data_IF_146527496462
#
_entry.id   IF_146527496462
#
_cell.length_a   1.000
_cell.length_b   1.000
_cell.length_c   1.000
_cell.angle_alpha   90.00
_cell.angle_beta   90.00
_cell.angle_gamma   90.00
#
_symmetry.space_group_name_H-M   'P 1'
#
loop_
_entity.id
_entity.type
_entity.pdbx_description
1 polymer ?
#
# COMPACT_ATOMS: atom_id res chain seq x y z
N UNK A 1 -21.95 24.69 6.29
CA UNK A 1 -21.71 23.30 5.61
C UNK A 1 -22.75 22.86 5.11
N UNK A 2 -23.90 22.31 5.68
CA UNK A 2 -24.78 21.32 5.61
C UNK A 2 -25.73 21.98 4.42
N UNK A 3 -25.50 23.09 4.23
CA UNK A 3 -26.25 23.74 3.15
C UNK A 3 -25.54 24.11 1.80
N UNK A 4 -24.34 23.42 1.19
CA UNK A 4 -23.21 23.40 0.28
C UNK A 4 -23.83 21.96 0.09
N UNK A 5 -24.65 22.26 -1.31
CA UNK A 5 -24.67 21.04 -1.93
C UNK A 5 -24.04 20.43 -3.40
N UNK A 6 -22.66 20.10 -3.07
CA UNK A 6 -22.13 19.52 -4.01
C UNK A 6 -21.72 18.07 -4.25
N UNK A 7 -22.59 17.03 -5.10
CA UNK A 7 -22.77 16.08 -4.86
C UNK A 7 -21.67 15.15 -6.16
N UNK A 8 -21.04 16.12 -6.86
CA UNK A 8 -20.41 15.40 -7.51
C UNK A 8 -18.74 15.76 -7.64
N UNK A 9 -18.70 16.70 -6.28
CA UNK A 9 -17.51 17.30 -5.73
C UNK A 9 -16.68 18.38 -6.38
N UNK A 10 -16.90 19.46 -8.04
CA UNK A 10 -16.43 19.95 -7.93
C UNK A 10 -16.04 21.08 -7.34
N UNK A 11 -16.45 20.96 -5.81
CA UNK A 11 -15.84 22.54 -4.68
C UNK A 11 -14.94 21.64 -3.95
N UNK A 12 -14.74 20.72 -3.87
CA UNK A 12 -14.07 19.87 -3.42
C UNK A 12 -12.72 20.20 -2.42
N UNK A 13 -11.85 20.91 -3.92
CA UNK A 13 -10.66 21.44 -3.26
C UNK A 13 -10.85 23.12 -1.92
N UNK A 14 -12.34 23.46 -2.17
CA UNK A 14 -12.43 24.25 -1.15
C UNK A 14 -12.77 23.38 -0.19
N UNK A 15 -14.26 22.61 -0.06
CA UNK A 15 -14.76 22.09 0.82
C UNK A 15 -13.97 20.88 1.97
N UNK A 16 -13.05 20.57 1.19
CA UNK A 16 -11.77 20.01 2.34
C UNK A 16 -11.28 20.67 3.66
N UNK A 17 -10.53 22.13 2.55
CA UNK A 17 -10.22 22.97 4.22
C UNK A 17 -11.14 23.02 5.04
N UNK A 18 -12.67 23.20 4.21
CA UNK A 18 -13.51 23.27 6.07
C UNK A 18 -13.58 22.15 6.73
N UNK A 19 -13.74 21.12 5.77
CA UNK A 19 -13.66 19.61 6.57
C UNK A 19 -12.44 19.23 7.72
N UNK A 20 -11.13 19.80 7.12
CA UNK A 20 -9.88 19.56 8.09
C UNK A 20 -10.41 21.23 9.33
N UNK A 21 -10.50 21.96 9.17
CA UNK A 21 -11.16 22.30 10.40
C UNK A 21 -12.07 22.05 11.23
N UNK A 22 -13.00 21.43 10.79
CA UNK A 22 -14.21 20.44 11.87
C UNK A 22 -13.88 19.39 12.21
N UNK A 23 -12.68 18.78 11.78
CA UNK A 23 -11.89 17.84 12.47
C UNK A 23 -11.12 17.77 13.68
N UNK A 24 -9.85 19.58 13.44
CA UNK A 24 -9.84 20.55 14.22
C UNK A 24 -10.35 20.73 15.44
N UNK A 25 -11.60 21.00 15.14
CA UNK A 25 -12.44 21.32 16.13
C UNK A 25 -12.81 20.16 17.22
N UNK A 26 -12.86 19.04 16.24
CA UNK A 26 -13.39 17.74 16.68
C UNK A 26 -12.20 17.01 17.95
N UNK A 27 -10.86 17.24 17.69
CA UNK A 27 -9.79 17.04 18.59
C UNK A 27 -9.54 17.86 19.74
N UNK A 28 -10.19 18.88 19.74
CA UNK A 28 -10.65 19.92 20.35
C UNK A 28 -11.19 20.03 21.91
N UNK A 29 -12.41 18.40 21.21
CA UNK A 29 -13.04 18.38 21.71
C UNK A 29 -14.50 19.68 22.14
N UNK A 30 -14.44 20.62 21.34
CA UNK A 30 -15.61 21.41 21.18
C UNK A 30 -17.34 21.23 20.31
N UNK A 31 -18.36 21.26 21.45
CA UNK A 31 -19.25 20.98 20.73
C UNK A 31 -19.81 21.73 20.13
N UNK A 32 -21.45 21.64 19.39
CA UNK A 32 -21.40 22.60 18.12
C UNK A 32 -22.33 23.75 18.69
N UNK A 33 -22.64 24.16 20.02
CA UNK A 33 -23.04 24.68 20.87
C UNK A 33 -22.19 25.81 21.24
N UNK A 34 -20.66 25.34 21.13
CA UNK A 34 -19.27 25.74 21.63
C UNK A 34 -19.37 27.24 21.03
N UNK A 35 -18.33 28.40 21.71
CA UNK A 35 -17.80 28.99 20.99
C UNK A 35 -16.13 28.74 20.50
N UNK A 36 -16.33 29.03 19.28
CA UNK A 36 -15.70 29.00 18.42
C UNK A 36 -14.03 29.53 19.02
N UNK A 37 -12.62 28.82 19.24
CA UNK A 37 -12.08 29.51 20.25
C UNK A 37 -11.32 30.47 19.06
N UNK A 38 -10.64 31.87 19.43
CA UNK A 38 -10.39 33.10 18.88
C UNK A 38 -9.20 32.40 17.82
N UNK A 39 -8.48 31.63 18.07
CA UNK A 39 -7.18 30.94 17.65
C UNK A 39 -7.64 30.41 15.72
N UNK A 40 -9.44 30.09 15.77
CA UNK A 40 -9.13 29.22 14.58
C UNK A 40 -10.78 30.36 13.92
N UNK A 41 -11.22 31.43 14.93
CA UNK A 41 -12.31 32.14 14.58
C UNK A 41 -12.31 33.09 13.31
N UNK A 42 -11.10 33.26 13.02
CA UNK A 42 -10.92 34.23 12.21
C UNK A 42 -10.56 33.64 11.01
N UNK A 43 -9.66 32.27 10.92
CA UNK A 43 -9.64 31.47 9.62
C UNK A 43 -10.57 31.37 9.52
N UNK A 44 -11.57 30.69 9.64
CA UNK A 44 -13.13 30.20 9.66
C UNK A 44 -13.91 31.47 9.16
N UNK A 45 -13.90 32.33 9.78
CA UNK A 45 -15.27 33.66 9.14
C UNK A 45 -14.15 34.12 7.82
N UNK A 46 -13.13 34.33 7.38
CA UNK A 46 -12.48 34.11 6.06
C UNK A 46 -12.71 33.05 5.17
N UNK A 47 -12.90 32.45 5.07
CA UNK A 47 -13.13 31.04 5.00
C UNK A 47 -14.78 30.66 4.58
N UNK A 48 -15.88 31.39 5.26
CA UNK A 48 -17.10 31.80 5.09
C UNK A 48 -17.13 32.89 4.28
N UNK A 49 -16.71 33.74 4.32
CA UNK A 49 -16.32 35.16 3.22
C UNK A 49 -16.39 34.36 2.11
N UNK A 50 -15.61 33.72 1.30
CA UNK A 50 -15.19 33.12 0.20
C UNK A 50 -16.34 32.28 -0.28
N UNK A 51 -17.72 32.04 0.40
CA UNK A 51 -18.55 31.46 0.20
C UNK A 51 -19.48 32.48 -1.21
N UNK A 52 -19.10 33.78 -0.63
CA UNK A 52 -20.12 34.43 -1.27
C UNK A 52 -19.69 34.97 -2.62
N UNK A 53 -18.46 34.31 -3.63
CA UNK A 53 -17.79 33.99 -4.48
C UNK A 53 -17.92 33.07 -5.45
N UNK A 54 -18.99 32.07 -4.18
CA UNK A 54 -19.12 30.71 -5.81
C UNK A 54 -19.83 31.15 -6.33
N UNK A 55 -21.06 32.09 -6.42
CA UNK A 55 -22.23 32.07 -7.88
C UNK A 55 -21.11 32.42 -8.41
N UNK A 56 -19.58 32.71 -9.00
CA UNK A 56 -18.97 33.19 -9.51
C UNK A 56 -17.97 31.88 -10.79
N UNK A 57 -18.40 30.60 -9.72
CA UNK A 57 -17.92 29.89 -10.47
C UNK A 57 -18.65 29.40 -11.51
N UNK A 58 -18.77 28.83 -12.70
CA UNK A 58 -19.58 28.48 -13.41
C UNK A 58 -18.88 27.10 -14.46
N UNK A 59 -20.15 25.99 -14.15
CA UNK A 59 -19.41 24.32 -14.21
C UNK A 59 -20.66 24.28 -15.65
N UNK A 60 -19.65 23.93 -16.84
CA UNK A 60 -20.01 23.69 -17.64
C UNK A 60 -20.44 21.92 -17.49
N UNK A 61 -21.89 21.98 -18.37
CA UNK A 61 -22.94 20.26 -17.84
C UNK A 61 -22.45 19.25 -18.73
N UNK A 62 -21.93 20.10 -20.21
CA UNK A 62 -21.59 18.68 -21.15
C UNK A 62 -20.36 18.86 -21.00
N UNK A 63 -20.10 17.17 -21.30
CA UNK A 63 -18.64 16.36 -21.13
C UNK A 63 -17.94 17.33 -22.57
N UNK A 64 -18.20 17.41 -23.63
CA UNK A 64 -17.71 17.33 -24.98
C UNK A 64 -18.76 18.88 -25.74
N UNK A 65 -17.90 18.71 -26.50
CA UNK A 65 -18.34 20.09 -27.48
C UNK A 65 -19.61 19.35 -28.40
N UNK A 66 -19.61 20.11 -29.54
CA UNK A 66 -20.93 19.77 -30.80
C UNK A 66 -20.39 18.73 -31.71
N UNK A 67 -18.98 18.72 -32.18
CA UNK A 67 -18.39 18.04 -33.09
C UNK A 67 -18.75 16.51 -32.54
N UNK A 68 -18.51 15.67 -33.34
CA UNK A 68 -18.68 14.34 -33.48
C UNK A 68 -17.55 13.55 -32.52
N UNK A 69 -17.73 12.85 -31.55
CA UNK A 69 -16.98 11.97 -30.69
C UNK A 69 -16.79 11.30 -31.37
N UNK A 70 -14.96 10.92 -31.85
CA UNK A 70 -14.19 9.83 -32.49
C UNK A 70 -14.06 8.42 -31.04
N UNK A 71 -13.36 8.98 -29.95
CA UNK A 71 -12.88 7.87 -29.26
C UNK A 71 -13.15 8.87 -27.69
N UNK A 72 -13.70 8.12 -26.49
CA UNK A 72 -13.98 8.84 -25.07
C UNK A 72 -12.81 7.93 -24.25
N UNK A 73 -11.89 8.69 -23.34
CA UNK A 73 -11.39 7.85 -22.18
C UNK A 73 -11.25 8.56 -20.96
N UNK A 74 -11.01 8.11 -19.84
CA UNK A 74 -11.15 8.74 -18.73
C UNK A 74 -10.02 8.62 -18.03
N UNK A 75 -9.93 9.16 -17.13
CA UNK A 75 -8.48 10.25 -16.26
C UNK A 75 -8.52 10.46 -14.97
N UNK A 76 -8.35 9.50 -14.20
CA UNK A 76 -8.54 9.47 -12.54
C UNK A 76 -7.06 9.69 -11.95
N UNK A 77 -7.04 11.20 -11.18
CA UNK A 77 -5.59 11.59 -10.72
C UNK A 77 -6.11 11.51 -8.99
N UNK A 78 -5.05 10.87 -8.39
CA UNK A 78 -4.84 10.83 -6.81
C UNK A 78 -3.96 10.83 -6.67
N UNK A 79 -4.14 11.45 -5.10
CA UNK A 79 -3.28 12.32 -4.05
C UNK A 79 -3.76 11.98 -2.76
N UNK A 80 -2.82 12.41 -2.16
CA UNK A 80 -2.63 11.75 -0.54
C UNK A 80 -1.76 12.65 0.65
N UNK A 81 -2.23 13.34 1.23
CA UNK A 81 -1.32 14.13 2.53
C UNK A 81 -1.56 13.74 3.63
N UNK A 82 -0.58 13.89 4.54
CA UNK A 82 -1.39 13.47 6.38
C UNK A 82 -2.51 14.52 6.50
N UNK A 83 -3.17 15.60 5.71
CA UNK A 83 -4.39 15.88 6.16
C UNK A 83 -5.28 15.43 5.73
N UNK A 84 -5.56 15.14 4.25
CA UNK A 84 -6.41 14.73 3.63
C UNK A 84 -6.11 13.60 1.90
N UNK A 85 -7.08 12.99 1.45
CA UNK A 85 -6.48 12.36 0.69
C UNK A 85 -7.80 12.05 -0.50
N UNK A 86 -7.79 12.03 -1.77
CA UNK A 86 -8.42 12.54 -2.85
C UNK A 86 -8.08 12.19 -4.39
N UNK A 87 -9.40 11.92 -5.09
CA UNK A 87 -9.41 11.76 -6.42
C UNK A 87 -10.41 12.85 -6.94
N UNK A 88 -9.72 13.48 -8.27
CA UNK A 88 -10.55 13.78 -9.29
C UNK A 88 -10.33 12.63 -10.92
N UNK A 89 -11.42 13.19 -11.36
CA UNK A 89 -11.80 12.45 -12.83
C UNK A 89 -12.50 13.29 -14.07
N UNK A 90 -11.67 13.12 -14.94
CA UNK A 90 -12.10 14.05 -16.50
C UNK A 90 -12.32 12.60 -17.34
N UNK A 91 -13.27 13.60 -18.08
CA UNK A 91 -13.28 12.94 -19.79
C UNK A 91 -12.25 13.72 -20.34
N UNK A 92 -11.75 12.62 -21.40
CA UNK A 92 -10.86 13.30 -22.51
C UNK A 92 -11.94 12.57 -23.46
N UNK A 93 -11.76 13.65 -24.97
CA UNK A 93 -12.66 13.56 -25.84
C UNK A 93 -11.73 13.95 -26.77
N UNK A 94 -11.85 12.53 -27.57
CA UNK A 94 -11.09 12.86 -29.25
C UNK A 94 -12.24 12.97 -30.57
N UNK A 95 -12.15 14.16 -31.42
CA UNK A 95 -13.12 14.34 -32.44
C UNK A 95 -12.87 14.27 -33.66
N UNK A 96 -13.70 14.19 -34.98
CA UNK A 96 -13.08 13.93 -35.98
C UNK A 96 -12.36 14.89 -36.35
N UNK A 97 -12.45 16.04 -36.28
CA UNK A 97 -11.05 16.87 -36.41
C UNK A 97 -10.10 16.48 -35.94
N UNK A 98 -9.85 16.11 -34.85
CA UNK A 98 -8.13 15.59 -34.36
C UNK A 98 -8.25 16.75 -33.39
N UNK A 99 -8.90 17.55 -32.61
CA UNK A 99 -8.93 17.95 -31.93
C UNK A 99 -9.30 16.98 -30.11
N UNK A 100 -8.84 17.67 -29.07
CA UNK A 100 -8.52 17.04 -27.68
C UNK A 100 -8.93 18.09 -26.77
N UNK A 101 -10.21 17.25 -26.11
CA UNK A 101 -10.93 18.22 -25.09
C UNK A 101 -10.89 17.23 -23.74
N UNK A 102 -10.42 18.13 -22.86
CA UNK A 102 -10.36 17.50 -21.03
C UNK A 102 -11.20 18.15 -20.27
N UNK A 103 -12.12 17.70 -19.63
CA UNK A 103 -13.28 18.38 -18.89
C UNK A 103 -13.60 17.84 -17.64
N UNK A 104 -13.83 18.37 -16.74
CA UNK A 104 -13.71 17.45 -15.27
C UNK A 104 -14.92 16.98 -15.22
N UNK A 105 -14.93 15.70 -14.79
CA UNK A 105 -16.25 14.90 -14.00
C UNK A 105 -17.33 15.05 -13.13
N UNK A 106 -16.34 14.66 -12.12
CA UNK A 106 -16.07 14.36 -10.97
C UNK A 106 -15.27 14.44 -9.87
N UNK A 107 -15.02 14.76 -8.36
CA UNK A 107 -14.08 14.55 -7.35
C UNK A 107 -14.20 14.15 -6.07
N UNK A 108 -13.80 13.80 -5.34
CA UNK A 108 -13.97 13.48 -4.03
C UNK A 108 -12.61 13.28 -2.99
N UNK A 109 -12.88 14.16 -1.94
CA UNK A 109 -11.60 14.37 -1.02
C UNK A 109 -12.12 13.38 0.08
N UNK A 110 -11.60 13.31 1.08
CA UNK A 110 -11.79 12.54 2.58
C UNK A 110 -10.39 13.36 3.21
N UNK A 111 -11.16 14.10 4.79
CA UNK A 111 -10.44 14.00 6.05
C UNK A 111 -8.89 12.70 6.09
N UNK A 112 -7.98 13.00 6.03
CA UNK A 112 -6.98 11.68 6.34
C UNK A 112 -7.51 11.26 8.19
N UNK A 113 -7.68 9.57 7.99
CA UNK A 113 -8.14 9.49 9.76
C UNK A 113 -7.54 9.68 10.65
N UNK A 114 -7.92 9.70 11.99
CA UNK A 114 -7.41 10.22 13.05
C UNK A 114 -6.50 9.55 13.90
N UNK A 115 -6.41 8.18 13.10
CA UNK A 115 -5.43 7.16 14.04
C UNK A 115 -4.06 7.59 12.56
N UNK A 116 -3.30 7.19 13.53
CA UNK A 116 -1.63 7.48 12.24
C UNK A 116 -1.71 6.63 11.69
N UNK A 117 -1.41 6.90 10.25
CA UNK A 117 -1.03 6.37 9.40
C UNK A 117 -0.41 6.89 8.42
N UNK A 118 0.71 5.76 7.90
CA UNK A 118 1.94 6.30 7.03
C UNK A 118 1.33 6.73 5.76
N UNK A 119 2.34 7.76 5.32
CA UNK A 119 1.58 8.61 4.07
C UNK A 119 1.72 7.52 3.19
N UNK A 120 2.55 6.64 2.48
CA UNK A 120 2.25 5.51 1.65
C UNK A 120 1.22 4.88 1.94
N UNK A 121 0.14 4.82 2.79
CA UNK A 121 -0.71 3.82 3.14
C UNK A 121 -2.46 4.76 2.93
N UNK A 122 -1.80 6.62 2.92
CA UNK A 122 -2.98 7.16 2.70
C UNK A 122 -2.64 7.31 1.39
N UNK A 123 -1.59 7.13 0.62
CA UNK A 123 -1.79 7.36 -1.01
C UNK A 123 -2.68 6.24 -1.09
N UNK A 124 -2.36 5.07 -0.73
CA UNK A 124 -3.24 3.81 -1.65
C UNK A 124 -4.55 4.25 -1.10
N UNK A 125 -4.64 4.73 -0.26
CA UNK A 125 -6.17 4.93 0.47
C UNK A 125 -6.74 5.84 -0.56
N UNK A 126 -6.06 7.06 -1.21
CA UNK A 126 -6.33 7.60 -2.79
C UNK A 126 -6.63 7.09 -3.49
N UNK A 127 -5.62 5.79 -4.04
CA UNK A 127 -5.62 5.12 -5.01
C UNK A 127 -6.79 4.36 -4.78
N UNK A 128 -7.38 3.45 -3.96
CA UNK A 128 -8.56 2.97 -3.75
C UNK A 128 -9.63 3.86 -4.20
N UNK A 129 -9.59 5.20 -3.31
CA UNK A 129 -11.05 5.88 -3.62
C UNK A 129 -10.99 6.91 -5.00
N UNK A 130 -10.16 6.54 -5.90
CA UNK A 130 -10.15 6.87 -7.13
C UNK A 130 -10.31 5.89 -8.23
N UNK A 131 -9.88 4.17 -7.85
CA UNK A 131 -11.02 3.53 -8.25
C UNK A 131 -12.15 3.50 -8.13
N UNK A 132 -13.04 3.46 -6.98
CA UNK A 132 -14.11 3.51 -6.68
C UNK A 132 -14.85 4.55 -7.41
N UNK A 133 -14.10 5.37 -8.04
CA UNK A 133 -14.85 6.85 -8.15
C UNK A 133 -14.93 6.30 -9.68
N UNK A 134 -14.02 5.97 -10.30
CA UNK A 134 -13.82 5.46 -11.92
C UNK A 134 -14.91 4.47 -11.86
N UNK A 135 -14.86 3.47 -11.27
CA UNK A 135 -16.30 2.31 -11.29
C UNK A 135 -17.04 2.95 -11.58
N UNK A 136 -17.80 4.32 -10.63
CA UNK A 136 -18.97 4.91 -10.71
C UNK A 136 -19.09 5.62 -11.71
N UNK A 137 -18.37 6.21 -12.37
CA UNK A 137 -18.17 7.24 -14.01
C UNK A 137 -18.13 5.88 -14.94
N UNK A 138 -17.66 5.02 -14.75
CA UNK A 138 -18.00 3.98 -15.94
C UNK A 138 -18.84 3.19 -16.12
N UNK A 139 -20.11 3.29 -14.80
CA UNK A 139 -21.26 3.04 -15.28
C UNK A 139 -21.99 4.22 -15.13
N UNK A 140 -22.33 5.03 -14.58
CA UNK A 140 -22.57 5.89 -15.09
C UNK A 140 -23.08 6.65 -16.31
N UNK A 141 -21.91 6.58 -17.26
CA UNK A 141 -21.58 7.10 -18.39
C UNK A 141 -21.69 5.66 -19.67
N UNK A 142 -21.81 4.14 -19.23
CA UNK A 142 -21.98 3.47 -19.64
C UNK A 142 -20.57 2.87 -21.03
N UNK A 143 -19.63 3.53 -20.49
CA UNK A 143 -18.39 2.99 -20.88
C UNK A 143 -17.54 2.05 -20.42
N UNK A 144 -16.97 1.29 -20.81
CA UNK A 144 -15.34 0.31 -20.96
C UNK A 144 -15.00 0.45 -19.84
N UNK A 145 -14.55 -0.43 -18.59
CA UNK A 145 -13.38 -0.24 -17.77
C UNK A 145 -12.11 0.07 -18.28
N UNK A 146 -11.60 -0.29 -19.45
CA UNK A 146 -10.61 -0.76 -20.54
C UNK A 146 -10.16 1.24 -20.92
N UNK A 147 -10.77 1.89 -20.77
CA UNK A 147 -10.57 3.47 -21.21
C UNK A 147 -10.55 4.18 -19.86
N UNK A 148 -10.08 3.51 -19.07
CA UNK A 148 -9.97 4.42 -17.68
C UNK A 148 -8.11 4.19 -17.80
N UNK A 149 -7.36 5.60 -17.62
CA UNK A 149 -6.51 5.49 -16.90
C UNK A 149 -6.34 6.06 -15.62
N UNK A 150 -5.54 5.55 -14.86
CA UNK A 150 -5.86 6.26 -13.78
C UNK A 150 -3.92 6.42 -13.01
N UNK A 151 -3.88 8.08 -12.42
CA UNK A 151 -2.79 8.73 -12.23
C UNK A 151 -2.48 8.94 -10.61
N UNK A 152 -0.84 7.88 -10.59
CA UNK A 152 -0.92 8.39 -9.08
C UNK A 152 0.76 8.81 -8.95
N UNK A 153 1.22 9.37 -8.02
CA UNK A 153 2.16 9.79 -8.02
C UNK A 153 3.50 9.30 -6.96
N UNK A 154 2.99 8.41 -6.21
CA UNK A 154 3.09 7.47 -5.47
C UNK A 154 4.11 6.66 -5.98
N UNK A 155 5.38 6.32 -5.83
CA UNK A 155 5.73 5.28 -6.55
C UNK A 155 5.88 3.87 -5.44
N UNK A 156 5.63 3.72 -4.41
CA UNK A 156 5.45 3.58 -2.85
C UNK A 156 4.17 2.38 -3.79
N UNK A 157 3.29 3.25 -4.07
CA UNK A 157 2.05 2.74 -4.27
C UNK A 157 1.67 1.96 -5.72
N UNK A 158 2.31 2.61 -6.52
CA UNK A 158 2.43 1.83 -8.01
C UNK A 158 3.62 0.48 -8.10
N UNK A 159 4.21 0.60 -6.84
CA UNK A 159 5.12 -0.90 -6.66
C UNK A 159 4.16 -1.73 -6.31
N UNK A 160 3.18 -1.32 -4.97
CA UNK A 160 2.93 -2.26 -4.95
C UNK A 160 1.61 -2.87 -5.30
N UNK A 161 0.98 -1.93 -6.06
CA UNK A 161 0.21 -2.67 -7.37
C UNK A 161 0.62 -3.51 -8.36
N UNK A 162 1.99 -3.55 -8.80
CA UNK A 162 2.82 -4.07 -9.73
C UNK A 162 2.87 -5.42 -9.43
N UNK A 163 3.36 -5.71 -8.11
CA UNK A 163 3.52 -6.83 -7.01
C UNK A 163 2.64 -7.74 -6.55
N UNK A 164 2.99 -9.08 -6.10
CA UNK A 164 2.56 -9.71 -5.75
C UNK A 164 1.69 -9.32 -4.14
N UNK A 165 0.18 -9.05 -4.12
CA UNK A 165 -0.42 -8.60 -2.70
C UNK A 165 -0.22 -9.24 -1.67
N UNK A 166 -0.44 -10.60 -1.74
CA UNK A 166 -0.25 -12.03 -0.96
C UNK A 166 1.35 -11.60 -0.15
N UNK A 167 2.34 -11.16 -0.70
CA UNK A 167 3.82 -10.95 0.06
C UNK A 167 3.41 -9.84 1.09
N UNK A 168 2.36 -8.73 0.92
CA UNK A 168 2.52 -7.51 1.70
C UNK A 168 1.52 -7.83 2.90
N UNK A 169 1.79 -6.77 4.07
CA UNK A 169 0.93 -7.09 5.49
C UNK A 169 -0.36 -6.70 4.89
N UNK A 170 -1.57 -7.28 5.88
CA UNK A 170 -2.91 -7.44 5.44
C UNK A 170 -3.55 -5.89 4.91
N UNK A 171 -3.30 -5.12 5.79
CA UNK A 171 -3.51 -3.68 4.89
C UNK A 171 -3.43 -2.96 3.85
N UNK A 172 -2.39 -3.47 3.61
CA UNK A 172 -1.71 -3.41 1.73
C UNK A 172 -2.20 -4.07 0.60
N UNK A 173 -2.06 -5.31 1.49
CA UNK A 173 -2.36 -6.74 0.64
C UNK A 173 -3.67 -6.55 0.06
N UNK A 174 -5.09 -6.33 1.49
CA UNK A 174 -6.11 -6.54 0.76
C UNK A 174 -6.81 -4.98 0.00
N UNK A 175 -6.01 -4.11 -0.09
CA UNK A 175 -6.70 -3.03 -0.66
C UNK A 175 -5.54 -3.36 -2.72
N UNK A 176 -4.60 -3.49 -2.28
CA UNK A 176 -3.86 -3.82 -3.69
C UNK A 176 -4.65 -5.26 -4.41
N UNK A 177 -5.11 -6.42 -3.48
CA UNK A 177 -6.24 -7.40 -4.13
C UNK A 177 -7.08 -6.65 -4.63
N UNK A 178 -7.67 -5.82 -4.06
CA UNK A 178 -9.04 -5.23 -4.44
C UNK A 178 -8.89 -4.21 -5.73
N UNK A 179 -7.54 -3.75 -5.69
CA UNK A 179 -7.20 -3.10 -7.20
C UNK A 179 -6.79 -3.86 -8.18
N UNK A 180 -6.16 -4.92 -7.59
CA UNK A 180 -5.44 -6.23 -8.97
C UNK A 180 -6.97 -6.58 -9.64
N UNK A 181 -7.86 -7.07 -8.70
CA UNK A 181 -9.18 -7.50 -9.04
C UNK A 181 -10.40 -6.86 -10.02
N UNK A 182 -10.11 -5.58 -9.95
CA UNK A 182 -10.49 -4.57 -10.67
C UNK A 182 -10.24 -3.79 -11.76
N UNK A 183 -9.14 -3.41 -11.74
CA UNK A 183 -8.13 -2.90 -12.65
C UNK A 183 -6.84 -3.96 -13.76
N UNK A 184 -6.37 -3.72 -14.98
CA UNK A 184 -5.45 -4.53 -15.40
C UNK A 184 -4.15 -3.29 -14.80
N UNK A 185 -3.00 -3.97 -14.97
CA UNK A 185 -1.94 -3.16 -14.85
C UNK A 185 -1.47 -1.97 -15.39
N UNK A 186 -1.51 -1.89 -16.76
CA UNK A 186 -1.62 -1.19 -17.99
C UNK A 186 -2.24 0.46 -17.78
N UNK A 187 -3.49 0.24 -16.91
CA UNK A 187 -4.43 1.51 -16.64
C UNK A 187 -3.53 2.18 -15.59
N UNK A 188 -2.53 1.87 -14.62
CA UNK A 188 -1.90 2.27 -13.58
C UNK A 188 -0.52 2.99 -14.07
N UNK A 189 -0.65 4.46 -14.06
CA UNK A 189 0.71 5.04 -14.58
C UNK A 189 1.07 6.31 -13.55
N UNK A 190 2.22 6.17 -13.61
CA UNK A 190 3.12 7.28 -12.81
C UNK A 190 2.77 8.79 -13.60
N UNK A 191 2.86 9.87 -12.70
CA UNK A 191 2.85 11.23 -13.06
C UNK A 191 3.51 11.90 -11.96
N UNK A 192 4.49 13.22 -12.61
CA UNK A 192 5.45 14.03 -11.70
C UNK A 192 4.70 14.28 -10.42
N UNK A 193 4.88 14.32 -9.24
CA UNK A 193 3.83 15.11 -8.27
C UNK A 193 3.79 16.46 -8.54
N UNK A 194 4.45 17.69 -9.43
CA UNK A 194 3.96 18.82 -9.78
C UNK A 194 3.03 18.98 -11.04
N UNK A 195 3.14 18.12 -11.78
CA UNK A 195 1.76 18.50 -12.47
C UNK A 195 0.64 17.18 -11.94
N UNK A 196 0.39 16.52 -11.06
CA UNK A 196 -0.45 16.04 -10.33
C UNK A 196 -1.55 16.79 -9.80
N UNK A 197 -2.86 17.32 -10.56
CA UNK A 197 -3.69 17.97 -10.15
C UNK A 197 -4.56 17.69 -8.89
N UNK A 198 -4.59 16.67 -9.00
CA UNK A 198 -5.18 16.03 -7.26
C UNK A 198 -4.13 16.78 -6.32
N UNK A 199 -3.17 17.10 -5.96
CA UNK A 199 -3.00 18.08 -5.16
C UNK A 199 -3.77 19.13 -4.23
N UNK A 200 -4.81 19.68 -5.58
CA UNK A 200 -5.38 20.77 -5.22
C UNK A 200 -6.51 20.20 -3.56
N UNK A 201 -6.82 18.80 -3.97
CA UNK A 201 -8.04 18.00 -2.82
C UNK A 201 -7.19 17.80 -1.67
N UNK A 202 -5.95 17.93 -1.65
CA UNK A 202 -5.24 17.35 0.14
C UNK A 202 -4.21 18.80 0.43
N UNK A 203 -4.25 19.44 -0.39
CA UNK A 203 -3.70 20.66 0.04
C UNK A 203 -5.12 22.16 0.23
N UNK A 204 -5.98 22.18 -0.67
CA UNK A 204 -7.37 22.60 -0.79
C UNK A 204 -6.33 24.40 -1.55
N UNK A 205 -7.98 24.66 -2.02
CA UNK A 205 -7.60 26.23 -2.27
C UNK A 205 -9.09 27.21 -2.05
N UNK A 206 -8.81 28.41 -2.49
CA UNK A 206 -9.93 29.50 -2.02
C UNK A 206 -10.87 29.41 -3.64
N UNK A 207 -11.79 29.97 -3.08
CA UNK A 207 -13.07 30.06 -4.43
C UNK A 207 -12.93 30.73 -5.37
N UNK A 208 -11.99 31.96 -4.74
CA UNK A 208 -11.65 32.54 -5.98
C UNK A 208 -10.17 32.00 -7.08
N UNK A 209 -9.31 31.28 -5.88
CA UNK A 209 -8.20 30.41 -7.00
C UNK A 209 -8.86 29.50 -7.80
N UNK A 210 -9.69 28.64 -7.57
CA UNK A 210 -10.53 27.85 -7.59
C UNK A 210 -11.31 28.05 -8.93
N UNK A 211 -11.88 29.24 -9.18
CA UNK A 211 -13.05 30.19 -10.15
C UNK A 211 -11.45 30.47 -11.31
N UNK A 212 -10.65 30.51 -11.10
CA UNK A 212 -9.86 30.64 -12.25
C UNK A 212 -8.89 29.39 -12.52
N UNK A 213 -8.84 28.77 -12.33
CA UNK A 213 -8.01 27.40 -11.96
C UNK A 213 -8.18 26.36 -13.35
N UNK A 214 -7.62 27.30 -14.58
CA UNK A 214 -8.09 26.34 -15.65
C UNK A 214 -7.84 24.75 -15.36
N UNK A 215 -6.51 24.67 -14.86
CA UNK A 215 -5.82 22.91 -14.75
C UNK A 215 -7.19 22.07 -13.90
N UNK A 216 -7.51 22.99 -13.60
CA UNK A 216 -9.09 21.71 -12.31
C UNK A 216 -10.03 21.69 -13.03
N UNK A 217 -10.69 22.55 -14.19
CA UNK A 217 -11.96 22.30 -14.98
C UNK A 217 -11.17 21.48 -16.37
N UNK A 218 -9.93 21.45 -16.62
CA UNK A 218 -9.93 21.20 -18.02
C UNK A 218 -8.63 19.74 -18.18
N UNK A 219 -8.24 19.65 -16.80
CA UNK A 219 -7.04 18.62 -16.82
C UNK A 219 -5.68 19.06 -16.99
N UNK A 220 -4.65 18.67 -16.70
CA UNK A 220 -3.53 18.91 -17.31
C UNK A 220 -3.08 19.06 -18.62
N UNK A 221 -2.68 19.64 -19.44
CA UNK A 221 -2.34 20.47 -20.71
C UNK A 221 -2.18 19.00 -21.51
N UNK A 222 -1.33 18.47 -21.25
CA UNK A 222 -0.81 16.95 -21.43
C UNK A 222 -1.86 16.02 -21.87
N UNK A 223 -3.48 16.40 -21.20
CA UNK A 223 -4.10 15.84 -21.35
C UNK A 223 -5.22 16.11 -22.49
N UNK A 224 -5.15 17.48 -23.11
CA UNK A 224 -5.26 18.01 -24.49
C UNK A 224 -4.30 17.34 -25.78
N UNK A 225 -3.82 16.09 -25.50
CA UNK A 225 -3.66 16.25 -26.72
C UNK A 225 -3.23 14.45 -26.65
N UNK A 226 -2.51 13.81 -27.39
CA UNK A 226 -2.27 11.79 -27.49
C UNK A 226 -1.30 11.37 -26.72
N UNK A 227 -1.92 9.91 -26.26
CA UNK A 227 -0.62 9.42 -25.45
C UNK A 227 0.55 9.62 -25.32
N UNK A 228 0.94 9.68 -26.66
CA UNK A 228 2.60 9.83 -27.20
C UNK A 228 2.98 11.16 -26.33
N UNK A 229 2.42 11.77 -25.91
CA UNK A 229 2.77 12.95 -25.28
C UNK A 229 2.62 12.95 -23.78
N UNK A 230 2.29 12.26 -23.27
CA UNK A 230 2.07 12.28 -22.29
C UNK A 230 3.28 11.32 -21.26
N UNK A 231 2.99 12.13 -19.59
CA UNK A 231 4.53 11.77 -18.78
C UNK A 231 4.92 10.48 -18.97
N UNK A 232 5.94 10.25 -19.21
CA UNK A 232 6.92 8.55 -19.01
C UNK A 232 6.15 8.04 -17.86
N UNK A 233 5.76 6.64 -18.25
CA UNK A 233 5.08 5.81 -17.13
C UNK A 233 6.74 5.18 -16.37
N UNK A 234 7.54 5.72 -15.66
CA UNK A 234 8.56 5.36 -14.64
C UNK A 234 8.52 4.93 -13.67
N UNK A 235 8.72 3.68 -12.96
CA UNK A 235 8.16 2.96 -11.77
C UNK A 235 9.36 2.53 -11.28
N UNK A 236 9.92 3.20 -10.32
CA UNK A 236 11.31 2.38 -9.59
C UNK A 236 10.69 1.85 -8.24
N UNK A 237 11.58 1.24 -7.69
CA UNK A 237 11.86 0.97 -6.40
C UNK A 237 12.23 1.63 -4.92
N UNK A 238 11.25 1.64 -4.25
CA UNK A 238 11.66 2.55 -2.84
C UNK A 238 11.62 1.31 -1.68
N UNK A 239 12.77 2.09 -0.88
CA UNK A 239 12.86 1.28 0.26
C UNK A 239 11.59 1.45 1.48
N UNK A 240 10.96 2.60 1.16
CA UNK A 240 9.38 2.58 2.25
C UNK A 240 8.25 1.14 1.53
N UNK A 241 8.48 0.93 0.43
CA UNK A 241 7.73 0.11 0.04
C UNK A 241 7.77 -1.38 0.17
N UNK A 242 9.17 -1.47 0.82
CA UNK A 242 9.66 -2.66 1.18
C UNK A 242 9.54 -2.90 2.32
N UNK A 243 9.06 -1.85 3.36
CA UNK A 243 8.78 -2.20 4.63
C UNK A 243 7.22 -2.79 4.78
N UNK A 244 6.26 -2.56 4.11
CA UNK A 244 5.16 -3.61 3.87
C UNK A 244 5.27 -4.82 3.39
N UNK A 245 6.17 -5.24 2.86
CA UNK A 245 6.38 -6.73 2.57
C UNK A 245 6.80 -7.45 3.83
N UNK A 246 5.85 -8.79 3.67
CA UNK A 246 6.10 -9.51 4.82
C UNK A 246 7.57 -10.05 5.05
N UNK A 247 8.29 -9.81 6.23
CA UNK A 247 9.45 -11.00 6.40
C UNK A 247 9.40 -12.22 7.11
N UNK A 248 9.50 -12.85 5.71
CA UNK A 248 9.64 -14.20 5.36
C UNK A 248 11.07 -15.08 6.35
N UNK A 249 10.60 -15.03 7.65
CA UNK A 249 12.16 -15.64 8.37
C UNK A 249 12.22 -17.09 7.61
N UNK A 250 13.55 -17.03 6.62
CA UNK A 250 13.56 -18.37 5.96
C UNK A 250 14.47 -18.86 6.87
N UNK A 251 13.95 -19.95 7.56
CA UNK A 251 15.02 -20.41 8.55
C UNK A 251 15.87 -21.74 7.60
N UNK A 252 17.04 -20.76 7.18
CA UNK A 252 18.25 -21.22 6.71
C UNK A 252 18.52 -22.47 7.83
N UNK A 253 18.17 -23.34 7.45
CA UNK A 253 19.01 -24.59 8.06
C UNK A 253 20.24 -24.94 6.84
N UNK A 254 21.22 -23.96 7.99
CA UNK A 254 22.89 -23.71 6.86
C UNK A 254 23.22 -25.08 7.37
N UNK A 255 22.80 -26.39 6.94
CA UNK A 255 23.34 -27.82 6.42
C UNK A 255 24.99 -27.31 6.81
N UNK A 256 25.74 -26.75 7.57
CA UNK A 256 27.19 -26.71 7.68
C UNK A 256 27.53 -28.13 7.38
N UNK A 257 27.93 -28.35 6.21
CA UNK A 257 29.10 -29.95 6.12
C UNK A 257 30.56 -29.30 6.84
N UNK A 258 30.11 -29.22 8.28
CA UNK A 258 31.88 -29.52 8.92
C UNK A 258 31.59 -29.90 9.70
N UNK A 259 32.56 -31.04 9.90
CA UNK A 259 32.71 -32.02 11.26
C UNK A 259 32.76 -31.23 12.33
N UNK A 260 32.04 -31.20 12.50
CA UNK A 260 31.88 -30.95 14.66
C UNK A 260 31.13 -31.39 14.93
N UNK A 261 31.13 -32.76 15.35
CA UNK A 261 30.86 -33.78 16.43
C UNK A 261 30.34 -32.88 17.24
N UNK A 262 29.48 -32.00 17.59
CA UNK A 262 29.12 -31.49 18.35
C UNK A 262 28.35 -32.31 19.21
N UNK A 263 28.89 -32.77 20.29
CA UNK A 263 28.28 -33.71 21.48
C UNK A 263 27.29 -33.41 22.02
N UNK A 264 26.26 -34.10 21.44
CA UNK A 264 24.68 -33.84 21.57
C UNK A 264 23.89 -34.06 22.85
N UNK A 265 25.09 -34.50 24.04
CA UNK A 265 24.79 -35.03 25.36
C UNK A 265 26.11 -34.42 26.30
N UNK A 266 25.81 -33.85 27.03
CA UNK A 266 26.80 -33.68 28.27
C UNK A 266 26.87 -34.83 29.16
N UNK A 267 28.18 -35.34 28.58
CA UNK A 267 28.52 -36.87 29.48
C UNK A 267 28.56 -36.79 31.12
N UNK A 268 29.18 -35.69 31.75
CA UNK A 268 29.24 -35.63 33.07
C UNK A 268 27.96 -35.28 33.69
N UNK A 269 26.98 -35.01 33.09
CA UNK A 269 25.58 -35.44 33.87
C UNK A 269 24.67 -36.89 34.16
N UNK A 270 25.72 -37.85 33.67
CA UNK A 270 25.35 -39.05 33.46
C UNK A 270 26.34 -40.17 34.12
N UNK A 271 25.50 -40.24 35.50
CA UNK A 271 26.48 -41.49 36.26
C UNK A 271 26.75 -43.25 36.13
N UNK A 272 25.59 -43.27 35.11
CA UNK A 272 25.72 -44.31 34.61
C UNK A 272 25.89 -44.42 32.48
N UNK A 273 26.84 -45.13 32.41
CA UNK A 273 27.32 -46.13 31.23
C UNK A 273 26.35 -46.21 30.45
N UNK A 274 25.20 -47.30 30.59
CA UNK A 274 24.24 -47.70 30.41
C UNK A 274 23.03 -47.21 29.83
N UNK A 275 22.65 -46.20 30.45
CA UNK A 275 21.44 -44.87 30.93
C UNK A 275 22.11 -43.55 29.51
N UNK A 276 23.71 -43.32 29.38
CA UNK A 276 23.84 -42.54 28.47
C UNK A 276 23.99 -43.52 27.12
N UNK A 277 24.50 -44.29 26.43
CA UNK A 277 24.32 -44.91 25.55
C UNK A 277 22.83 -45.08 25.11
N UNK A 278 21.86 -45.34 25.68
CA UNK A 278 20.58 -45.87 25.47
C UNK A 278 19.77 -44.29 25.51
N UNK A 279 20.40 -43.24 25.75
CA UNK A 279 19.71 -42.19 25.47
C UNK A 279 20.06 -41.04 24.00
N UNK A 280 21.33 -41.99 23.73
CA UNK A 280 22.23 -41.16 22.84
C UNK A 280 21.37 -41.75 21.43
N UNK A 281 21.29 -43.18 21.97
CA UNK A 281 20.89 -44.18 20.67
C UNK A 281 19.27 -43.47 20.15
N UNK A 282 18.40 -42.95 21.19
CA UNK A 282 17.03 -42.44 20.85
C UNK A 282 16.99 -41.04 20.61
N UNK A 283 18.01 -40.40 20.47
CA UNK A 283 18.40 -39.08 20.19
C UNK A 283 18.82 -39.22 18.61
N UNK A 284 20.05 -40.00 17.80
CA UNK A 284 20.25 -40.45 17.12
C UNK A 284 19.05 -41.17 15.74
N UNK A 285 18.14 -41.94 16.48
CA UNK A 285 16.78 -42.57 16.21
C UNK A 285 15.69 -41.09 15.58
N UNK A 286 15.41 -40.88 16.59
CA UNK A 286 14.51 -39.76 16.68
C UNK A 286 15.11 -38.33 15.43
N UNK A 287 16.38 -37.91 15.56
CA UNK A 287 16.97 -37.26 14.34
C UNK A 287 16.63 -37.95 12.63
N UNK A 288 17.48 -39.35 12.82
CA UNK A 288 17.06 -39.61 11.82
C UNK A 288 15.42 -40.46 11.32
N UNK A 289 14.63 -40.15 11.96
CA UNK A 289 13.47 -40.19 12.06
C UNK A 289 12.65 -39.25 11.54
N UNK A 290 13.17 -37.82 11.91
CA UNK A 290 12.76 -36.37 11.40
C UNK A 290 12.84 -36.16 9.76
N UNK A 291 13.90 -37.22 9.40
CA UNK A 291 14.39 -36.82 7.59
C UNK A 291 13.20 -37.99 7.19
N UNK A 292 12.52 -38.91 7.42
CA UNK A 292 11.86 -39.80 6.85
C UNK A 292 10.44 -39.40 6.86
N UNK A 293 9.03 -39.65 6.32
CA UNK A 293 7.51 -39.67 6.33
C UNK A 293 7.21 -40.47 7.54
N UNK A 294 6.37 -40.48 7.71
CA UNK A 294 5.81 -41.45 9.15
C UNK A 294 5.69 -42.45 8.50
N UNK A 295 5.69 -43.77 8.00
CA UNK A 295 5.42 -44.80 7.13
C UNK A 295 6.29 -45.42 6.90
N UNK A 296 7.59 -44.92 7.26
CA UNK A 296 9.26 -45.23 6.94
C UNK A 296 9.79 -44.84 8.08
N UNK A 297 9.28 -44.52 9.17
CA UNK A 297 9.72 -44.50 10.75
C UNK A 297 10.19 -45.28 11.24
N UNK A 298 11.51 -45.77 12.29
CA UNK A 298 11.43 -47.10 12.60
C UNK A 298 10.73 -46.98 13.72
N UNK A 299 10.16 -47.74 14.13
CA UNK A 299 9.37 -48.11 15.63
C UNK A 299 9.69 -48.89 16.26
N UNK A 300 9.48 -49.24 17.81
CA UNK A 300 10.18 -50.02 18.64
C UNK A 300 11.35 -49.87 18.98
N UNK A 301 11.77 -50.60 20.25
CA UNK A 301 13.19 -50.76 21.11
C UNK A 301 14.56 -50.68 19.59
N UNK A 302 15.31 -50.39 20.36
CA UNK A 302 16.37 -49.70 19.42
C UNK A 302 17.45 -51.21 19.53
N UNK A 303 17.50 -51.84 18.67
CA UNK A 303 18.05 -52.99 18.19
C UNK A 303 19.86 -52.66 19.05
N UNK A 304 20.26 -54.14 19.57
CA UNK A 304 21.68 -54.13 20.62
C UNK A 304 22.89 -53.79 19.85
N UNK A 305 23.49 -54.60 18.63
CA UNK A 305 24.21 -53.82 17.53
C UNK A 305 24.54 -52.41 17.45
N UNK A 306 23.39 -51.01 17.75
CA UNK A 306 23.41 -49.94 17.49
C UNK A 306 24.16 -49.38 18.09
N UNK A 307 24.03 -49.94 19.58
CA UNK A 307 24.18 -49.49 20.60
C UNK A 307 26.13 -49.54 20.66
N UNK A 308 26.69 -50.63 19.83
CA UNK A 308 28.33 -50.38 19.79
C UNK A 308 28.74 -49.53 18.93
N UNK A 309 28.10 -49.23 18.23
CA UNK A 309 28.48 -48.00 17.33
C UNK A 309 27.60 -46.52 17.94
N UNK A 310 27.08 -46.56 18.82
CA UNK A 310 26.81 -45.33 19.74
C UNK A 310 28.39 -45.16 20.89
N UNK A 311 28.79 -46.45 21.70
CA UNK A 311 30.06 -46.80 21.95
C UNK A 311 31.48 -45.96 21.69
N UNK A 312 31.75 -46.00 20.41
CA UNK A 312 32.72 -46.09 19.35
C UNK A 312 32.80 -44.22 19.34
N UNK A 313 31.54 -43.63 19.36
CA UNK A 313 31.44 -42.04 19.66
C UNK A 313 32.10 -41.70 20.84
N UNK A 314 31.77 -42.05 21.55
CA UNK A 314 32.71 -41.53 23.62
C UNK A 314 34.14 -42.45 23.69
N UNK A 315 34.27 -42.99 23.30
CA UNK A 315 35.33 -44.28 23.71
C UNK A 315 36.26 -43.41 23.45
N UNK A 316 36.74 -42.70 22.32
CA UNK A 316 37.79 -41.77 21.25
C UNK A 316 37.78 -40.52 22.48
N UNK A 317 37.55 -39.13 22.88
CA UNK A 317 38.01 -38.95 23.85
C UNK A 317 38.15 -39.10 24.91
N UNK A 318 37.66 -40.16 25.78
CA UNK A 318 37.99 -40.84 27.13
C UNK A 318 39.30 -41.44 26.99
N UNK A 319 40.04 -41.76 26.62
CA UNK A 319 41.23 -42.92 26.03
C UNK A 319 41.79 -41.04 25.90
N UNK A 320 41.80 -40.21 25.35
CA UNK A 320 42.69 -39.15 25.11
C UNK A 320 42.88 -38.26 26.64
N UNK A 321 42.01 -38.00 27.09
CA UNK A 321 42.16 -37.63 28.72
C UNK A 321 43.02 -38.21 29.37
N UNK A 322 42.65 -39.81 29.36
CA UNK A 322 43.39 -40.17 30.30
C UNK A 322 45.19 -40.58 30.26
N UNK A 323 45.24 -40.64 29.07
CA UNK A 323 46.62 -40.04 28.32
C UNK A 323 47.14 -39.18 28.93
N UNK A 324 46.56 -37.59 29.33
CA UNK A 324 47.59 -37.01 29.59
C UNK A 324 47.74 -36.23 30.82
N UNK A 325 46.94 -37.41 31.59
CA UNK A 325 47.52 -36.94 32.93
C UNK A 325 48.46 -38.16 33.49
N UNK A 326 49.24 -38.66 33.12
CA UNK A 326 50.69 -39.65 33.01
C UNK A 326 51.87 -38.95 32.87
N UNK A 327 51.72 -37.70 32.34
CA UNK A 327 53.34 -36.67 31.98
C UNK A 327 53.24 -35.43 32.41
N UNK A 328 52.99 -35.59 33.78
CA UNK A 328 53.39 -34.54 34.17
C UNK A 328 54.12 -34.74 36.18
#
# INVERSE_FOLDING_TARGET
>A
MATLFDPLGFLAPYIIRIKIIMQELWIDGIEWDDGIPDRIANNVDQRFQELNDLPKINIHRCLQTTLTVTNRSIHVFTDASCKAYGAVAYQQCLYDTGEVTCVIIMSKARVSPMQSISIPRLELLGAVLGLRLAEKIVKALKLETKDVTIWCDSLNVLWWIKNQSRKLKPFVANRVGFIQSTTELKQWRYIPTKTNVADLLTRGTTVKELESNYVWWHGPSFLNSLEEKWPQNHIEVTQEASIEVKKYSVLMNFALSTEVTKQLLDINKFSCRKKLVRINGWIHRFIGNCRFETDFRKKGDIAADKYHEGEKEFIRPITRLCLLEFDN
#
